data_IF_219085462812
#
_entry.id   IF_219085462812
#
_cell.length_a   1.000
_cell.length_b   1.000
_cell.length_c   1.000
_cell.angle_alpha   90.00
_cell.angle_beta   90.00
_cell.angle_gamma   90.00
#
_symmetry.space_group_name_H-M   'P 1'
#
loop_
_entity.id
_entity.type
_entity.pdbx_description
1 polymer ?
#
# COMPACT_ATOMS: atom_id res chain seq x y z
N UNK A 1 38.38 23.02 30.11
CA UNK A 1 36.75 23.23 30.65
C UNK A 1 35.91 22.54 30.02
N UNK A 2 34.86 22.27 30.77
CA UNK A 2 33.25 21.31 30.04
C UNK A 2 32.93 22.85 29.63
N UNK A 3 32.25 22.25 28.60
CA UNK A 3 31.85 23.53 27.33
C UNK A 3 29.93 23.01 28.11
N UNK A 4 29.33 24.21 27.95
CA UNK A 4 27.70 23.84 28.26
C UNK A 4 27.06 23.07 26.55
N UNK A 5 26.16 22.78 27.04
CA UNK A 5 25.78 21.78 25.90
C UNK A 5 24.13 22.14 26.11
N UNK A 6 23.59 21.71 24.71
CA UNK A 6 22.00 21.91 24.97
C UNK A 6 21.40 20.68 23.52
N UNK A 7 20.44 20.11 24.00
CA UNK A 7 19.88 19.52 22.78
C UNK A 7 18.53 20.54 22.50
N UNK A 8 18.28 20.41 20.49
CA UNK A 8 17.70 21.20 20.72
C UNK A 8 17.06 20.86 18.81
N UNK A 9 16.43 21.78 18.70
CA UNK A 9 15.58 21.30 16.79
C UNK A 9 15.84 22.49 16.17
N UNK A 10 16.26 22.50 14.75
CA UNK A 10 16.53 23.40 13.88
C UNK A 10 15.13 23.99 13.79
N UNK A 11 15.05 25.16 13.66
CA UNK A 11 13.27 25.77 13.37
C UNK A 11 13.45 26.50 12.22
N UNK A 12 14.89 27.21 12.01
CA UNK A 12 14.80 27.87 10.55
C UNK A 12 16.19 27.82 9.72
N UNK A 13 16.41 27.79 8.41
CA UNK A 13 17.47 27.30 8.03
C UNK A 13 17.54 28.23 6.74
N UNK A 14 18.57 28.40 6.42
CA UNK A 14 18.37 29.42 4.98
C UNK A 14 18.49 30.49 4.94
N UNK A 15 17.61 31.68 6.15
CA UNK A 15 17.71 32.93 6.02
C UNK A 15 18.74 33.89 6.48
N UNK A 16 19.81 33.02 7.07
CA UNK A 16 21.54 33.69 7.27
C UNK A 16 22.10 32.75 6.79
N UNK A 17 23.47 33.39 6.38
CA UNK A 17 24.68 32.47 6.03
C UNK A 17 25.05 31.85 7.61
N UNK A 18 25.81 30.74 7.12
CA UNK A 18 26.54 29.86 7.97
C UNK A 18 25.61 30.03 9.52
N UNK A 19 24.58 30.18 10.07
CA UNK A 19 23.71 30.14 11.03
C UNK A 19 22.41 30.39 11.15
N UNK A 20 22.19 29.53 11.56
CA UNK A 20 20.74 28.49 12.42
C UNK A 20 19.84 29.24 13.33
N UNK A 21 18.86 29.18 13.44
CA UNK A 21 18.10 28.81 14.69
C UNK A 21 17.69 27.65 15.65
N UNK A 22 18.23 27.86 16.14
CA UNK A 22 17.90 26.64 17.60
C UNK A 22 17.03 26.84 18.43
N UNK A 23 15.96 25.64 18.78
CA UNK A 23 14.97 25.69 20.10
C UNK A 23 15.36 24.78 20.89
N UNK A 24 15.91 25.02 21.70
CA UNK A 24 16.24 24.78 23.09
C UNK A 24 14.91 24.49 23.87
N UNK A 25 14.59 23.32 24.64
CA UNK A 25 13.43 22.75 25.85
C UNK A 25 14.25 22.77 27.10
N UNK A 26 14.08 23.88 27.92
CA UNK A 26 14.95 23.17 29.22
C UNK A 26 13.50 23.16 30.02
N UNK A 27 13.80 21.89 30.93
CA UNK A 27 12.59 21.55 32.42
C UNK A 27 13.09 22.86 33.39
N UNK A 28 11.92 23.29 33.52
CA UNK A 28 11.63 24.59 34.87
C UNK A 28 10.81 24.06 36.08
N UNK A 29 11.03 24.15 37.00
CA UNK A 29 10.00 23.95 38.20
C UNK A 29 9.15 25.11 38.19
N UNK A 30 8.01 25.45 38.22
CA UNK A 30 7.18 26.40 38.47
C UNK A 30 6.57 26.97 39.62
N UNK A 31 7.32 27.41 40.86
CA UNK A 31 6.48 27.38 42.29
C UNK A 31 5.12 27.75 42.65
N UNK A 32 4.65 28.54 41.69
CA UNK A 32 3.58 29.33 41.59
C UNK A 32 2.56 27.92 41.33
N UNK A 33 2.72 27.30 40.48
CA UNK A 33 2.11 26.59 40.33
C UNK A 33 2.03 24.92 40.68
N UNK A 34 3.32 24.56 41.19
CA UNK A 34 3.99 23.43 42.10
C UNK A 34 3.98 22.49 40.81
N UNK A 35 4.30 22.92 39.56
CA UNK A 35 4.43 22.26 38.67
C UNK A 35 5.71 22.41 37.21
N UNK A 36 6.34 21.03 37.02
CA UNK A 36 7.46 21.26 35.66
C UNK A 36 6.75 21.74 34.49
N UNK A 37 7.58 22.28 34.10
CA UNK A 37 7.30 23.08 32.63
C UNK A 37 8.24 22.98 31.59
N UNK A 38 8.15 23.17 30.53
CA UNK A 38 9.64 23.31 29.15
C UNK A 38 8.84 24.96 28.81
N UNK A 39 10.32 25.20 29.52
CA UNK A 39 10.70 26.76 28.34
C UNK A 39 11.35 26.47 27.35
N UNK A 40 11.24 27.14 26.47
CA UNK A 40 11.33 27.39 25.13
C UNK A 40 12.46 28.45 24.95
N UNK A 41 13.79 28.22 24.50
CA UNK A 41 14.41 29.28 24.03
C UNK A 41 15.38 28.80 22.52
N UNK A 42 15.25 30.24 21.68
CA UNK A 42 15.61 30.19 20.82
C UNK A 42 16.98 30.87 20.23
N UNK A 43 18.13 29.87 19.75
CA UNK A 43 19.41 30.38 20.26
C UNK A 43 20.28 30.77 18.36
N UNK A 44 20.29 31.21 18.51
CA UNK A 44 21.61 31.45 16.77
C UNK A 44 22.78 30.50 16.92
N UNK A 45 22.62 29.77 16.32
CA UNK A 45 23.92 28.84 16.38
C UNK A 45 24.74 28.69 15.46
N UNK A 46 26.17 28.50 15.25
CA UNK A 46 26.73 28.65 14.14
C UNK A 46 26.91 27.37 13.24
N UNK A 47 26.68 27.54 11.68
CA UNK A 47 26.99 25.63 11.52
C UNK A 47 27.90 26.41 10.23
N UNK A 48 29.01 25.85 9.82
CA UNK A 48 30.41 26.82 8.93
C UNK A 48 29.53 25.90 7.74
N UNK A 49 29.35 24.95 7.63
CA UNK A 49 29.11 23.96 6.70
C UNK A 49 27.56 23.89 5.96
N UNK A 50 26.58 24.52 6.76
CA UNK A 50 25.37 24.64 6.24
C UNK A 50 24.35 23.39 6.15
N UNK A 51 25.23 22.03 7.20
CA UNK A 51 24.76 21.21 6.97
C UNK A 51 23.24 20.84 7.39
N UNK A 52 23.00 21.53 8.44
CA UNK A 52 21.87 21.35 9.45
C UNK A 52 20.68 21.50 8.37
N UNK A 53 19.37 21.33 8.71
CA UNK A 53 18.18 21.51 7.80
C UNK A 53 16.87 21.85 9.05
N UNK A 54 16.09 22.96 8.95
CA UNK A 54 14.75 22.89 9.55
C UNK A 54 13.93 21.61 9.50
N UNK A 55 14.10 20.88 10.79
CA UNK A 55 13.62 19.57 11.48
C UNK A 55 14.29 18.56 12.19
N UNK A 56 16.03 19.51 11.90
CA UNK A 56 16.94 17.88 12.36
C UNK A 56 17.00 18.57 14.11
N UNK A 57 17.30 17.36 14.56
CA UNK A 57 17.53 17.67 16.24
C UNK A 57 19.01 17.73 16.25
N UNK A 58 19.84 18.34 16.96
CA UNK A 58 20.99 19.04 17.08
C UNK A 58 21.77 19.18 18.46
N UNK A 59 22.77 18.67 18.69
CA UNK A 59 23.47 19.07 20.12
C UNK A 59 24.11 20.35 19.93
N UNK A 60 23.88 21.38 20.48
CA UNK A 60 24.87 22.62 20.33
C UNK A 60 25.62 23.00 21.85
N UNK A 61 27.34 23.21 21.33
CA UNK A 61 27.71 23.43 22.46
C UNK A 61 28.37 25.36 22.47
N UNK A 62 28.24 25.32 23.28
CA UNK A 62 28.95 27.13 23.75
C UNK A 62 30.30 26.62 23.12
N UNK A 63 30.48 28.18 22.62
CA UNK A 63 31.77 28.56 21.83
C UNK A 63 31.84 30.13 22.25
N UNK A 64 33.43 30.67 22.42
CA UNK A 64 33.46 31.93 21.92
C UNK A 64 32.66 32.57 21.19
N UNK A 65 32.30 34.30 21.55
CA UNK A 65 31.61 35.13 21.02
C UNK A 65 31.63 34.82 19.21
N UNK A 66 30.81 34.47 18.38
CA UNK A 66 31.04 34.39 17.18
C UNK A 66 30.45 35.52 16.63
N UNK A 67 29.55 36.10 17.05
CA UNK A 67 28.61 37.59 16.86
C UNK A 67 27.60 38.32 18.17
N UNK A 68 27.34 39.36 18.11
CA UNK A 68 26.42 39.71 18.96
C UNK A 68 25.37 39.05 19.64
N UNK A 69 24.82 38.26 18.87
CA UNK A 69 23.95 37.25 19.59
C UNK A 69 24.33 35.79 19.18
N UNK A 70 25.60 35.38 18.53
CA UNK A 70 25.66 34.07 18.35
C UNK A 70 27.05 33.32 19.47
N UNK A 71 26.72 32.67 20.43
CA UNK A 71 27.70 32.25 21.25
C UNK A 71 27.54 30.38 20.91
N UNK A 72 26.86 29.69 20.26
CA UNK A 72 26.98 28.57 20.12
C UNK A 72 27.23 27.92 18.76
N UNK A 73 27.63 26.94 18.52
CA UNK A 73 27.77 26.45 17.77
C UNK A 73 27.09 24.73 17.47
N UNK A 74 27.26 24.27 16.19
CA UNK A 74 26.44 22.85 16.06
C UNK A 74 27.81 22.05 16.70
N UNK A 75 27.69 20.70 17.11
CA UNK A 75 28.71 20.26 17.81
C UNK A 75 27.99 18.72 16.86
N UNK A 76 26.89 18.59 16.78
CA UNK A 76 26.84 17.11 16.38
C UNK A 76 24.93 16.89 16.02
N UNK A 77 24.82 16.19 15.33
CA UNK A 77 23.39 16.13 14.16
C UNK A 77 23.05 14.91 14.71
N UNK A 78 21.91 14.92 15.67
CA UNK A 78 21.24 13.73 16.73
C UNK A 78 20.52 13.16 15.54
N UNK A 79 19.64 13.17 15.17
CA UNK A 79 18.88 13.18 14.15
C UNK A 79 18.47 14.25 13.15
N UNK A 80 18.58 13.13 11.73
CA UNK A 80 18.47 13.71 10.72
C UNK A 80 17.23 13.75 10.03
N UNK A 81 15.93 14.49 9.74
CA UNK A 81 15.28 14.50 9.44
C UNK A 81 14.85 15.56 8.26
N UNK A 82 15.71 16.98 8.38
CA UNK A 82 15.46 18.27 7.68
C UNK A 82 15.94 17.60 6.05
N UNK A 83 16.72 16.87 6.14
CA UNK A 83 17.44 16.83 4.99
C UNK A 83 16.58 15.72 4.01
N UNK A 84 15.76 14.84 4.74
CA UNK A 84 14.68 13.79 3.75
C UNK A 84 13.74 14.97 3.19
N UNK A 85 13.56 15.87 4.30
CA UNK A 85 12.13 16.76 3.51
C UNK A 85 12.61 17.18 1.71
N UNK A 86 13.93 17.88 1.82
CA UNK A 86 14.53 18.07 0.59
C UNK A 86 14.62 16.92 -0.60
N UNK A 87 14.74 16.02 -0.22
CA UNK A 87 15.12 14.59 -1.22
C UNK A 87 13.67 14.60 -1.90
N UNK A 88 12.55 14.19 -1.29
CA UNK A 88 11.17 13.62 -1.42
C UNK A 88 10.73 14.54 -1.86
N UNK A 89 10.79 15.98 -1.74
CA UNK A 89 9.98 16.87 -2.70
C UNK A 89 10.89 17.14 -3.99
N UNK A 90 11.79 17.00 -4.10
CA UNK A 90 12.66 16.85 -5.86
C UNK A 90 12.10 15.71 -5.99
N UNK A 91 12.02 14.47 -5.78
CA UNK A 91 11.88 13.48 -6.12
C UNK A 91 10.21 13.14 -6.65
N UNK A 92 9.49 13.54 -5.66
CA UNK A 92 8.28 13.70 -6.12
C UNK A 92 7.99 14.54 -7.12
N UNK A 93 8.58 15.47 -7.18
CA UNK A 93 8.00 16.70 -8.46
C UNK A 93 8.82 15.67 -9.28
N UNK A 94 9.42 15.46 -10.09
CA UNK A 94 10.20 14.34 -10.97
C UNK A 94 9.12 13.35 -11.31
N UNK A 95 8.51 12.71 -10.38
CA UNK A 95 8.05 11.57 -10.60
C UNK A 95 6.77 12.13 -11.33
N UNK A 96 5.99 12.87 -10.38
CA UNK A 96 4.92 13.77 -10.94
C UNK A 96 4.75 14.00 -12.44
N UNK A 97 5.79 14.57 -12.65
CA UNK A 97 5.95 15.40 -14.02
C UNK A 97 6.38 14.48 -15.12
N UNK A 98 6.75 12.85 -14.70
CA UNK A 98 7.10 11.99 -15.41
C UNK A 98 5.26 11.50 -16.22
N UNK A 99 4.83 10.83 -14.69
CA UNK A 99 3.63 10.66 -14.79
C UNK A 99 2.44 11.46 -15.54
N UNK A 100 2.59 12.49 -15.42
CA UNK A 100 1.91 13.37 -16.15
C UNK A 100 2.06 13.67 -17.46
N UNK A 101 3.31 13.65 -18.00
CA UNK A 101 3.87 13.25 -19.58
C UNK A 101 3.28 11.71 -20.06
N UNK A 102 3.33 10.94 -19.39
CA UNK A 102 3.07 9.67 -19.78
C UNK A 102 1.17 9.79 -19.91
N UNK A 103 0.63 10.35 -19.12
CA UNK A 103 -0.94 10.12 -19.10
C UNK A 103 -1.23 11.15 -19.97
N UNK A 104 -0.63 12.31 -20.97
CA UNK A 104 -0.11 13.19 -21.51
C UNK A 104 -0.45 12.18 -23.12
N UNK A 105 0.27 11.71 -23.13
CA UNK A 105 0.76 11.16 -24.40
C UNK A 105 0.00 9.80 -24.71
N UNK A 106 -0.45 8.90 -23.95
CA UNK A 106 -1.37 7.93 -23.38
C UNK A 106 -2.77 9.14 -23.82
N UNK A 107 -3.01 9.93 -23.70
CA UNK A 107 -4.11 10.96 -23.65
C UNK A 107 -4.46 11.40 -25.23
N UNK A 108 -3.28 11.55 -26.02
CA UNK A 108 -3.46 12.20 -27.61
C UNK A 108 -3.21 10.80 -28.46
N UNK A 109 -3.02 9.92 -27.80
CA UNK A 109 -2.62 8.28 -28.45
C UNK A 109 -4.78 8.44 -28.46
N UNK A 110 -5.13 8.09 -27.66
CA UNK A 110 -6.37 7.76 -27.61
C UNK A 110 -7.63 8.38 -28.16
N UNK A 111 -6.70 10.09 -28.06
CA UNK A 111 -7.63 10.56 -29.17
C UNK A 111 -7.61 11.17 -30.39
N UNK A 112 -5.93 10.42 -31.09
CA UNK A 112 -6.12 10.14 -32.62
C UNK A 112 -6.74 8.61 -32.86
N UNK A 113 -6.84 7.65 -31.98
CA UNK A 113 -7.66 6.77 -31.88
C UNK A 113 -9.13 6.58 -32.50
N UNK A 114 -9.39 7.91 -31.41
CA UNK A 114 -10.93 8.09 -31.43
C UNK A 114 -11.19 9.07 -32.61
N UNK A 115 -10.55 9.94 -33.31
CA UNK A 115 -10.35 10.73 -34.58
C UNK A 115 -10.73 9.73 -35.94
N UNK A 116 -9.33 8.93 -35.79
CA UNK A 116 -9.23 7.82 -36.63
C UNK A 116 -10.95 6.96 -36.38
N UNK A 117 -11.50 6.77 -35.92
CA UNK A 117 -12.57 5.97 -35.73
C UNK A 117 -14.06 6.11 -35.81
N UNK A 118 -14.24 7.81 -35.64
CA UNK A 118 -15.07 8.45 -35.31
C UNK A 118 -15.96 8.49 -36.44
N UNK A 119 -14.88 8.27 -38.46
CA UNK A 119 -16.18 8.10 -39.26
C UNK A 119 -16.34 6.83 -39.72
N UNK A 120 -15.88 5.70 -38.96
CA UNK A 120 -16.29 4.35 -38.75
C UNK A 120 -16.76 3.53 -37.75
N UNK A 121 -18.30 3.49 -38.33
CA UNK A 121 -19.23 2.43 -37.63
C UNK A 121 -19.06 1.07 -37.68
N UNK A 122 -19.19 0.69 -36.09
CA UNK A 122 -19.12 -0.96 -36.64
C UNK A 122 -20.64 -1.29 -36.80
N UNK A 123 -21.55 -0.47 -37.00
CA UNK A 123 -23.09 -0.84 -37.79
C UNK A 123 -23.33 -0.80 -38.91
N UNK A 124 -22.47 0.41 -39.83
CA UNK A 124 -22.03 -0.06 -41.00
C UNK A 124 -21.01 -1.18 -41.67
N UNK A 125 -20.27 -1.42 -40.96
CA UNK A 125 -19.52 -2.40 -41.20
C UNK A 125 -20.15 -3.97 -40.92
N UNK A 126 -20.87 -4.02 -39.84
CA UNK A 126 -21.64 -5.58 -39.97
C UNK A 126 -22.78 -5.15 -40.47
N UNK A 127 -23.68 -4.13 -41.14
CA UNK A 127 -24.58 -3.95 -42.45
C UNK A 127 -24.20 -4.60 -43.78
N UNK A 128 -22.56 -4.36 -44.02
CA UNK A 128 -21.67 -4.38 -45.10
C UNK A 128 -21.52 -5.95 -45.20
N UNK A 129 -20.85 -6.67 -44.49
CA UNK A 129 -21.06 -8.23 -43.70
C UNK A 129 -21.98 -9.03 -43.93
N UNK A 130 -23.55 -8.26 -43.36
CA UNK A 130 -24.81 -9.32 -43.43
C UNK A 130 -25.33 -9.64 -44.63
N UNK A 131 -25.17 -8.85 -45.78
CA UNK A 131 -24.93 -9.22 -47.25
C UNK A 131 -24.01 -10.31 -47.86
N UNK A 132 -22.86 -10.49 -47.33
CA UNK A 132 -22.17 -11.02 -47.84
C UNK A 132 -22.27 -12.46 -47.21
N UNK A 133 -22.77 -12.63 -46.20
CA UNK A 133 -23.29 -13.56 -45.84
C UNK A 133 -24.14 -14.98 -45.80
N UNK A 134 -24.09 -14.41 -47.27
CA UNK A 134 -25.01 -15.34 -48.23
C UNK A 134 -24.33 -16.51 -48.85
N UNK A 135 -22.83 -16.05 -48.86
CA UNK A 135 -21.64 -17.38 -49.58
C UNK A 135 -21.28 -17.88 -48.41
N UNK A 136 -21.17 -19.29 -48.74
CA UNK A 136 -20.39 -20.22 -48.23
C UNK A 136 -18.72 -20.17 -47.68
N UNK A 137 -18.46 -19.49 -49.34
CA UNK A 137 -16.88 -19.67 -49.11
C UNK A 137 -16.49 -18.53 -49.58
N UNK A 138 -14.97 -17.96 -49.25
CA UNK A 138 -14.67 -16.50 -49.74
C UNK A 138 -14.50 -16.66 -51.32
N UNK A 139 -13.95 -17.49 -51.96
CA UNK A 139 -13.44 -17.98 -53.52
C UNK A 139 -14.64 -17.15 -54.29
N UNK A 140 -16.16 -17.52 -53.26
CA UNK A 140 -17.22 -17.29 -54.44
C UNK A 140 -17.77 -15.75 -54.43
N UNK A 141 -16.56 -14.73 -53.87
CA UNK A 141 -16.92 -13.43 -53.55
C UNK A 141 -15.77 -12.65 -54.75
N UNK A 142 -16.68 -11.19 -54.61
CA UNK A 142 -15.90 -10.47 -55.95
C UNK A 142 -14.68 -10.41 -54.75
N UNK A 143 -13.22 -10.02 -55.97
CA UNK A 143 -11.94 -9.37 -55.43
C UNK A 143 -11.67 -8.37 -54.56
N UNK A 144 -13.33 -7.61 -54.85
CA UNK A 144 -13.23 -6.35 -53.82
C UNK A 144 -13.92 -6.70 -53.10
N UNK A 145 -14.55 -7.20 -52.46
CA UNK A 145 -15.17 -7.39 -50.97
C UNK A 145 -14.33 -8.30 -49.82
N UNK A 146 -13.89 -9.16 -50.77
CA UNK A 146 -12.46 -10.00 -50.08
C UNK A 146 -11.48 -9.28 -49.67
N UNK A 147 -11.37 -8.06 -50.24
CA UNK A 147 -9.90 -7.00 -49.78
C UNK A 147 -10.76 -6.63 -48.68
N UNK A 148 -11.93 -6.14 -48.35
CA UNK A 148 -12.63 -5.35 -47.73
C UNK A 148 -13.08 -6.15 -46.30
N UNK A 149 -13.11 -7.77 -46.53
CA UNK A 149 -13.26 -8.20 -45.41
C UNK A 149 -11.61 -8.61 -44.59
N UNK A 150 -11.34 -8.52 -45.72
CA UNK A 150 -9.73 -8.66 -45.07
C UNK A 150 -9.37 -7.07 -44.27
N UNK A 151 -9.71 -6.26 -44.53
CA UNK A 151 -9.13 -5.27 -43.55
C UNK A 151 -9.94 -5.34 -42.51
N UNK A 152 -11.50 -5.71 -42.89
CA UNK A 152 -12.32 -5.50 -41.61
C UNK A 152 -11.73 -6.69 -40.56
N UNK A 153 -10.97 -7.80 -41.01
CA UNK A 153 -10.53 -8.71 -40.02
C UNK A 153 -8.70 -8.25 -39.23
N UNK A 154 -8.29 -7.42 -40.18
CA UNK A 154 -7.51 -6.97 -39.76
C UNK A 154 -8.08 -5.64 -38.18
N UNK A 155 -9.00 -4.51 -38.83
CA UNK A 155 -9.56 -3.58 -37.87
C UNK A 155 -9.92 -4.01 -36.72
N UNK A 156 -10.35 -4.83 -36.03
CA UNK A 156 -11.01 -6.19 -35.14
C UNK A 156 -10.03 -7.23 -34.71
N UNK A 157 -8.87 -6.92 -35.12
CA UNK A 157 -7.96 -8.32 -34.79
C UNK A 157 -8.49 -9.59 -34.83
N UNK A 158 -9.50 -9.80 -35.51
CA UNK A 158 -9.74 -11.05 -36.02
C UNK A 158 -8.59 -12.83 -36.75
N UNK A 159 -8.04 -13.03 -35.97
CA UNK A 159 -6.64 -13.90 -36.58
C UNK A 159 -7.50 -15.09 -37.31
N UNK A 160 -7.32 -14.96 -38.56
CA UNK A 160 -8.05 -15.96 -39.37
C UNK A 160 -7.87 -17.70 -38.93
N UNK A 161 -8.60 -18.70 -38.86
CA UNK A 161 -9.23 -19.74 -39.30
C UNK A 161 -10.55 -19.49 -39.58
N UNK A 162 -11.21 -19.30 -40.91
CA UNK A 162 -13.26 -19.34 -40.82
C UNK A 162 -13.73 -20.31 -40.51
N UNK A 163 -13.12 -21.01 -39.18
CA UNK A 163 -13.76 -22.40 -38.57
C UNK A 163 -14.44 -21.83 -37.25
N UNK A 164 -15.54 -22.13 -37.10
CA UNK A 164 -16.12 -21.94 -35.60
C UNK A 164 -16.34 -20.63 -35.27
N UNK A 165 -17.31 -19.96 -35.76
CA UNK A 165 -18.05 -18.65 -35.00
C UNK A 165 -18.45 -18.70 -33.31
N UNK A 166 -17.94 -19.58 -32.89
CA UNK A 166 -18.18 -19.79 -30.92
C UNK A 166 -17.37 -19.12 -30.60
N UNK A 167 -15.96 -19.08 -30.94
CA UNK A 167 -14.59 -19.13 -29.98
C UNK A 167 -14.09 -17.46 -30.19
N UNK A 168 -14.57 -16.81 -31.08
CA UNK A 168 -14.52 -14.91 -31.37
C UNK A 168 -15.86 -14.15 -30.48
N UNK A 169 -16.87 -14.99 -30.43
CA UNK A 169 -17.83 -14.40 -29.31
C UNK A 169 -17.43 -14.61 -27.97
N UNK A 170 -17.17 -15.72 -27.47
CA UNK A 170 -16.33 -15.70 -26.03
C UNK A 170 -15.34 -15.07 -25.78
N UNK A 171 -14.41 -15.26 -26.69
CA UNK A 171 -12.99 -14.02 -26.42
C UNK A 171 -13.23 -12.66 -26.34
N UNK A 172 -13.83 -12.38 -26.97
CA UNK A 172 -13.49 -10.31 -26.89
C UNK A 172 -14.74 -10.05 -26.06
N UNK A 173 -16.25 -10.82 -25.45
CA UNK A 173 -17.02 -10.53 -24.70
C UNK A 173 -16.69 -10.78 -23.27
N UNK A 174 -15.87 -12.24 -23.10
CA UNK A 174 -15.67 -12.48 -21.51
C UNK A 174 -14.48 -12.14 -21.34
N UNK A 175 -13.15 -11.29 -22.10
CA UNK A 175 -11.92 -11.06 -21.19
C UNK A 175 -11.84 -10.20 -20.26
N UNK A 176 -13.13 -9.23 -20.14
CA UNK A 176 -13.14 -8.18 -19.08
C UNK A 176 -14.12 -9.15 -18.01
N UNK A 177 -15.29 -10.09 -17.88
CA UNK A 177 -15.69 -10.62 -17.58
C UNK A 177 -15.14 -12.03 -16.33
N UNK A 178 -13.58 -12.60 -17.06
CA UNK A 178 -12.87 -13.54 -16.88
C UNK A 178 -11.87 -12.91 -15.51
N UNK A 179 -11.89 -11.70 -15.86
CA UNK A 179 -10.59 -11.00 -15.12
C UNK A 179 -11.14 -10.82 -13.94
N UNK A 180 -13.04 -10.52 -13.80
CA UNK A 180 -13.68 -10.28 -12.67
C UNK A 180 -13.81 -11.43 -11.88
N UNK A 181 -14.09 -12.17 -12.68
CA UNK A 181 -14.80 -13.71 -11.79
C UNK A 181 -13.18 -14.14 -11.42
N UNK A 182 -11.84 -14.14 -11.26
CA UNK A 182 -11.02 -14.55 -10.67
C UNK A 182 -11.12 -13.78 -9.31
N UNK A 183 -11.24 -12.35 -9.05
CA UNK A 183 -11.24 -11.69 -8.05
C UNK A 183 -12.30 -12.14 -7.13
N UNK A 184 -13.78 -12.29 -7.68
CA UNK A 184 -14.90 -12.66 -6.85
C UNK A 184 -14.42 -14.08 -6.73
N UNK A 185 -13.73 -15.14 -6.84
CA UNK A 185 -13.52 -15.84 -6.37
C UNK A 185 -12.54 -16.29 -5.33
N UNK A 186 -11.17 -15.23 -5.45
CA UNK A 186 -10.58 -14.91 -3.95
C UNK A 186 -11.22 -14.15 -2.96
N UNK A 187 -12.31 -13.29 -3.50
CA UNK A 187 -13.09 -12.83 -1.81
C UNK A 187 -13.60 -13.66 -1.61
N UNK A 188 -14.30 -14.46 -2.15
CA UNK A 188 -15.12 -15.95 -2.20
C UNK A 188 -13.96 -16.53 -1.14
N UNK A 189 -13.14 -17.64 -1.22
CA UNK A 189 -12.08 -17.82 -0.67
C UNK A 189 -11.82 -17.17 0.74
N UNK A 190 -11.65 -15.89 0.40
CA UNK A 190 -10.95 -14.98 1.90
C UNK A 190 -12.37 -15.33 3.02
N UNK A 191 -13.46 -14.87 2.74
CA UNK A 191 -15.06 -14.93 3.49
C UNK A 191 -15.01 -16.51 3.85
N UNK A 192 -15.01 -17.50 3.28
CA UNK A 192 -14.81 -18.69 4.00
C UNK A 192 -14.21 -18.62 5.30
N UNK A 193 -12.77 -18.40 4.75
CA UNK A 193 -11.57 -18.41 5.64
C UNK A 193 -11.91 -17.76 6.90
N UNK A 194 -12.61 -16.27 6.67
CA UNK A 194 -13.53 -15.79 7.64
C UNK A 194 -13.86 -16.27 8.34
N UNK A 195 -15.18 -16.61 7.66
CA UNK A 195 -16.54 -17.55 8.46
C UNK A 195 -15.55 -18.95 9.35
N UNK A 196 -14.50 -19.90 9.29
CA UNK A 196 -14.07 -21.03 9.88
C UNK A 196 -13.51 -20.26 10.82
N UNK A 197 -12.49 -19.14 10.60
CA UNK A 197 -11.84 -18.09 12.01
C UNK A 197 -12.68 -17.65 13.05
N UNK A 198 -14.23 -17.39 12.50
CA UNK A 198 -14.81 -16.80 13.76
C UNK A 198 -15.63 -17.79 14.57
N UNK A 199 -16.29 -19.20 13.31
CA UNK A 199 -16.16 -20.56 14.05
C UNK A 199 -14.90 -21.27 14.92
N UNK A 200 -14.30 -21.08 14.92
CA UNK A 200 -13.36 -21.53 15.91
C UNK A 200 -13.07 -20.52 16.82
N UNK A 201 -12.90 -19.40 16.74
CA UNK A 201 -13.12 -18.48 17.94
C UNK A 201 -13.95 -18.63 18.51
N UNK A 202 -15.26 -19.11 18.28
CA UNK A 202 -16.77 -19.56 18.74
C UNK A 202 -16.59 -20.50 19.59
N UNK A 203 -15.54 -21.83 19.07
CA UNK A 203 -15.76 -22.88 19.96
C UNK A 203 -14.29 -22.67 20.85
N UNK A 204 -13.33 -21.77 20.80
CA UNK A 204 -12.79 -21.54 21.48
C UNK A 204 -13.40 -21.04 23.00
N UNK A 205 -13.82 -19.73 22.60
CA UNK A 205 -14.43 -19.91 24.08
C UNK A 205 -15.45 -20.30 24.75
N UNK A 206 -16.44 -21.34 24.22
CA UNK A 206 -17.19 -22.04 24.73
C UNK A 206 -16.08 -23.09 25.43
N UNK A 207 -15.58 -23.32 25.24
CA UNK A 207 -13.98 -24.79 25.90
C UNK A 207 -13.51 -23.90 26.94
N UNK A 208 -13.39 -22.27 26.85
CA UNK A 208 -12.94 -21.90 27.97
C UNK A 208 -14.18 -21.29 29.03
N UNK A 209 -15.08 -21.41 28.40
CA UNK A 209 -16.41 -21.23 29.81
C UNK A 209 -16.60 -22.47 30.48
N UNK A 210 -16.28 -23.86 29.71
CA UNK A 210 -16.70 -24.82 30.19
C UNK A 210 -15.35 -25.91 30.34
N UNK A 211 -14.94 -25.04 31.62
CA UNK A 211 -13.58 -25.98 32.11
C UNK A 211 -13.79 -27.26 32.90
N UNK A 212 -14.67 -27.24 32.68
CA UNK A 212 -15.19 -29.08 33.18
C UNK A 212 -15.37 -30.03 32.11
N UNK A 213 -15.36 -29.71 31.53
CA UNK A 213 -15.63 -31.07 29.90
C UNK A 213 -14.28 -31.99 29.90
N UNK A 214 -15.01 -32.64 29.50
CA UNK A 214 -13.89 -34.27 29.51
C UNK A 214 -13.15 -33.71 28.20
N UNK A 215 -13.23 -32.86 27.58
CA UNK A 215 -12.39 -32.44 26.12
C UNK A 215 -11.50 -31.45 26.64
N UNK A 216 -11.72 -30.57 27.74
CA UNK A 216 -10.79 -29.12 28.05
C UNK A 216 -9.88 -29.52 28.73
N UNK A 217 -10.37 -31.31 30.12
CA UNK A 217 -9.38 -32.08 30.07
C UNK A 217 -7.90 -32.56 29.66
N UNK A 218 -8.63 -33.37 28.46
CA UNK A 218 -7.56 -33.73 27.68
C UNK A 218 -7.30 -32.43 27.21
N UNK A 219 -6.93 -31.73 26.47
CA UNK A 219 -6.40 -30.68 25.95
C UNK A 219 -5.76 -30.19 26.73
N UNK A 220 -6.10 -29.91 28.00
CA UNK A 220 -4.69 -29.41 29.12
C UNK A 220 -3.92 -29.92 29.44
N UNK A 221 -4.17 -31.27 29.37
CA UNK A 221 -3.04 -32.43 29.92
C UNK A 221 -2.38 -32.45 28.92
N UNK A 222 -2.55 -32.29 27.40
CA UNK A 222 -1.67 -32.23 26.43
C UNK A 222 -1.03 -31.11 26.23
N UNK A 223 -1.76 -30.02 26.20
CA UNK A 223 -0.81 -28.74 26.22
C UNK A 223 -0.16 -28.20 27.68
N UNK A 224 -0.61 -29.05 28.62
CA UNK A 224 0.51 -28.78 29.80
C UNK A 224 -0.55 -27.33 30.35
N UNK A 225 -1.67 -27.16 30.49
CA UNK A 225 -2.58 -25.98 30.68
C UNK A 225 -2.65 -25.96 32.47
N UNK A 226 -1.98 -25.45 33.30
CA UNK A 226 -2.16 -24.82 34.66
C UNK A 226 -2.71 -24.07 34.74
N UNK A 227 -3.56 -23.98 36.37
CA UNK A 227 -5.05 -23.41 36.89
C UNK A 227 -3.84 -21.88 36.82
N UNK A 228 -2.76 -21.86 36.76
CA UNK A 228 -1.67 -20.35 37.20
C UNK A 228 -2.42 -19.58 35.62
N UNK A 229 -2.30 -20.57 34.03
CA UNK A 229 -1.98 -20.08 33.37
C UNK A 229 -2.98 -18.87 32.62
N UNK A 230 -3.01 -17.38 32.46
CA UNK A 230 -3.66 -16.18 31.91
C UNK A 230 -4.79 -16.97 31.24
N UNK A 231 -5.69 -16.12 31.05
CA UNK A 231 -6.80 -16.76 29.98
C UNK A 231 -6.38 -16.55 28.88
N UNK A 232 -5.49 -15.88 28.16
CA UNK A 232 -5.38 -15.32 27.04
C UNK A 232 -4.37 -16.13 26.50
N UNK A 233 -3.32 -16.70 27.48
CA UNK A 233 -2.68 -17.76 27.53
C UNK A 233 -3.36 -19.10 27.15
N UNK A 234 -4.36 -19.89 27.17
CA UNK A 234 -5.10 -20.71 27.55
C UNK A 234 -5.75 -20.55 25.93
N UNK A 235 -6.39 -19.28 25.61
CA UNK A 235 -6.54 -19.04 24.25
C UNK A 235 -5.92 -19.58 23.18
N UNK A 236 -4.65 -19.07 23.54
CA UNK A 236 -4.03 -19.89 22.30
C UNK A 236 -2.96 -20.60 22.29
N UNK A 237 -3.47 -21.76 23.62
CA UNK A 237 -2.58 -22.70 23.64
C UNK A 237 -4.01 -23.97 22.85
N UNK A 238 -4.82 -23.57 23.46
CA UNK A 238 -6.01 -24.02 22.79
C UNK A 238 -6.42 -24.06 21.31
N UNK A 239 -6.24 -22.69 20.82
CA UNK A 239 -5.63 -22.59 19.10
C UNK A 239 -4.91 -22.96 18.38
N UNK A 240 -3.81 -23.56 19.23
CA UNK A 240 -2.64 -23.98 18.53
C UNK A 240 -3.56 -25.44 18.31
N UNK A 241 -4.05 -26.23 19.51
CA UNK A 241 -4.01 -27.61 19.74
C UNK A 241 -4.98 -27.68 18.38
N UNK A 242 -6.17 -26.82 17.78
CA UNK A 242 -7.32 -27.02 17.53
C UNK A 242 -6.49 -26.52 15.29
N UNK A 243 -5.41 -25.91 15.64
CA UNK A 243 -5.42 -25.68 14.49
C UNK A 243 -3.78 -27.07 14.00
N UNK A 244 -3.35 -27.43 15.03
CA UNK A 244 -2.29 -28.71 14.50
C UNK A 244 -2.80 -29.79 14.71
N UNK A 245 -3.58 -30.35 15.09
CA UNK A 245 -4.40 -31.58 15.50
C UNK A 245 -5.12 -32.05 14.23
N UNK A 246 -4.79 -33.43 13.98
CA UNK A 246 -5.65 -33.68 12.44
C UNK A 246 -7.31 -33.99 12.81
N UNK A 247 -8.34 -33.47 11.70
CA UNK A 247 -9.41 -33.81 11.89
C UNK A 247 -9.80 -35.03 12.65
N UNK A 248 -9.76 -36.32 12.52
CA UNK A 248 -9.82 -37.27 13.31
C UNK A 248 -9.86 -37.81 14.31
N UNK A 249 -9.00 -36.73 15.09
CA UNK A 249 -8.53 -36.71 16.34
C UNK A 249 -9.57 -35.71 17.13
N UNK A 250 -9.59 -34.63 16.84
CA UNK A 250 -10.57 -33.55 17.06
C UNK A 250 -12.19 -34.07 16.79
N UNK A 251 -12.37 -34.96 15.82
CA UNK A 251 -13.59 -35.92 15.89
C UNK A 251 -13.88 -36.70 17.00
N UNK A 252 -12.69 -37.27 17.29
CA UNK A 252 -12.96 -38.54 18.40
C UNK A 252 -13.19 -37.76 20.14
N UNK A 253 -12.64 -36.25 19.64
CA UNK A 253 -13.17 -35.57 21.21
C UNK A 253 -14.57 -34.67 21.12
N UNK A 254 -15.38 -35.33 20.32
CA UNK A 254 -16.84 -34.48 19.75
C UNK A 254 -16.23 -33.11 19.33
N UNK A 255 -15.23 -32.50 18.73
CA UNK A 255 -15.08 -31.37 18.07
C UNK A 255 -15.02 -31.07 16.84
N UNK A 256 -16.46 -30.50 16.18
CA UNK A 256 -16.43 -30.48 14.80
C UNK A 256 -16.89 -29.01 14.69
N UNK A 257 -15.38 -28.70 13.84
CA UNK A 257 -14.90 -27.10 13.10
C UNK A 257 -15.28 -27.13 12.20
#
# INVERSE_FOLDING_TARGET
MARQNFIGFVVSQGKMDKTIKVRVLQKVFNKKVHKEFFKRKDYLVHDQANICREGDMVRIEATRPLSARKFFAVAEIKRNKGQEFIRYQTEAKDMVNQEEREKAIDFLKRRDIIDETKTDSLYNDLNEIKDLKKYKNLSELSEEDQTKILKLKEKYYINTNWENDSILKESIINKENDLFETDLVKISNKLSDLNLSIKLNSKISELINDESSETFKIISTKMNITNETKKNIKKNLIKKFLKTTPNDELIKLGIVI
#
